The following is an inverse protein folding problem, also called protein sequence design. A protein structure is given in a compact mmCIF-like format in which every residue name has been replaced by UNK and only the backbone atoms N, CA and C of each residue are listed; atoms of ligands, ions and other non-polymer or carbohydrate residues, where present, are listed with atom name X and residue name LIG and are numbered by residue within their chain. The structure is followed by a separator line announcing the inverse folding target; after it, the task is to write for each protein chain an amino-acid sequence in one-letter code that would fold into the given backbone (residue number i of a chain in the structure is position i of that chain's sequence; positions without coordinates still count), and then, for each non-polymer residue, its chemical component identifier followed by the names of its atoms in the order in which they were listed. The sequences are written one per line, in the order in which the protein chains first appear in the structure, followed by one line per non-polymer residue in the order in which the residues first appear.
data_IF_036206301012
#
_entry.id   IF_036206301012
#
_cell.length_a   1.000
_cell.length_b   1.000
_cell.length_c   1.000
_cell.angle_alpha   90.00
_cell.angle_beta   90.00
_cell.angle_gamma   90.00
#
_symmetry.space_group_name_H-M   'P 1'
#
loop_
_entity.id
_entity.type
_entity.pdbx_description
1 polymer ?
#
# COMPACT_ATOMS: atom_id res chain seq x y z
N UNK A 1 -26.62 -32.46 -35.64
CA UNK A 1 -25.98 -31.15 -36.32
C UNK A 1 -25.09 -30.59 -35.15
N UNK A 2 -24.05 -30.95 -35.81
CA UNK A 2 -23.00 -30.99 -34.02
C UNK A 2 -22.73 -29.75 -33.17
N UNK A 3 -23.63 -28.63 -33.81
CA UNK A 3 -23.40 -27.48 -32.98
C UNK A 3 -24.77 -27.49 -32.45
N UNK A 4 -25.80 -28.17 -32.34
CA UNK A 4 -27.04 -28.48 -31.52
C UNK A 4 -26.97 -28.68 -30.13
N UNK A 5 -25.71 -30.03 -30.05
CA UNK A 5 -25.47 -30.35 -28.36
C UNK A 5 -25.17 -29.20 -27.87
N UNK A 6 -25.89 -28.58 -27.09
CA UNK A 6 -25.93 -27.41 -25.86
C UNK A 6 -25.61 -28.12 -24.59
N UNK A 7 -25.26 -29.64 -24.09
CA UNK A 7 -24.77 -29.47 -22.90
C UNK A 7 -23.30 -29.60 -23.07
N UNK A 8 -22.81 -29.69 -24.02
CA UNK A 8 -20.82 -29.07 -23.93
C UNK A 8 -20.38 -27.93 -23.78
N UNK A 9 -21.57 -27.07 -24.25
CA UNK A 9 -20.96 -25.54 -24.16
C UNK A 9 -21.08 -24.91 -22.93
N UNK A 10 -21.54 -25.47 -21.50
CA UNK A 10 -21.30 -24.89 -20.32
C UNK A 10 -19.65 -25.38 -19.86
N UNK A 11 -19.35 -26.58 -20.27
CA UNK A 11 -17.85 -26.94 -19.97
C UNK A 11 -17.07 -25.92 -21.05
N UNK A 12 -17.38 -25.60 -22.08
CA UNK A 12 -16.69 -24.70 -22.92
C UNK A 12 -16.51 -23.25 -22.43
N UNK A 13 -17.54 -22.66 -21.93
CA UNK A 13 -18.13 -21.45 -21.72
C UNK A 13 -17.18 -21.63 -20.24
N UNK A 14 -17.57 -22.60 -19.17
CA UNK A 14 -16.61 -22.56 -18.02
C UNK A 14 -14.73 -22.32 -18.36
N UNK A 15 -14.34 -23.45 -19.15
CA UNK A 15 -13.12 -23.87 -19.58
C UNK A 15 -12.19 -22.15 -20.45
N UNK A 16 -13.81 -21.41 -21.21
CA UNK A 16 -12.86 -20.52 -21.94
C UNK A 16 -12.95 -19.06 -20.51
N UNK A 17 -13.07 -19.13 -19.48
CA UNK A 17 -13.54 -18.24 -19.06
C UNK A 17 -12.11 -18.63 -18.11
N UNK A 18 -11.86 -19.80 -17.45
CA UNK A 18 -11.17 -19.83 -16.75
C UNK A 18 -9.57 -19.80 -17.55
N UNK A 19 -9.37 -20.19 -18.94
CA UNK A 19 -7.97 -19.68 -19.57
C UNK A 19 -8.01 -18.22 -19.74
N UNK A 20 -8.95 -17.50 -19.95
CA UNK A 20 -9.14 -16.52 -19.83
C UNK A 20 -8.19 -15.60 -18.79
N UNK A 21 -8.92 -15.88 -17.64
CA UNK A 21 -8.15 -15.53 -15.94
C UNK A 21 -7.21 -16.00 -15.68
N UNK A 22 -6.36 -17.23 -16.02
CA UNK A 22 -4.89 -17.54 -15.88
C UNK A 22 -4.24 -16.81 -16.88
N UNK A 23 -4.26 -16.25 -18.08
CA UNK A 23 -3.77 -15.26 -18.72
C UNK A 23 -3.77 -13.66 -18.33
N UNK A 24 -5.36 -13.08 -17.63
CA UNK A 24 -5.07 -11.66 -16.80
C UNK A 24 -4.38 -11.95 -15.68
N UNK A 25 -4.37 -13.11 -14.57
CA UNK A 25 -3.63 -12.95 -14.08
C UNK A 25 -2.27 -13.04 -13.91
N UNK A 26 -1.64 -13.42 -14.77
CA UNK A 26 -0.22 -13.53 -14.97
C UNK A 26 0.38 -11.96 -15.23
N UNK A 27 -0.57 -11.65 -16.30
CA UNK A 27 0.03 -9.45 -16.10
C UNK A 27 -0.43 -9.04 -15.34
N UNK A 28 -1.67 -9.29 -14.53
CA UNK A 28 -1.92 -7.93 -13.01
C UNK A 28 -0.77 -8.74 -11.90
N UNK A 29 -0.39 -9.65 -11.67
CA UNK A 29 0.32 -10.44 -10.52
C UNK A 29 2.22 -9.52 -11.21
N UNK A 30 1.89 -9.50 -12.30
CA UNK A 30 3.91 -8.96 -12.24
C UNK A 30 3.72 -7.16 -12.50
N UNK A 31 2.50 -6.67 -12.51
CA UNK A 31 1.97 -5.43 -11.95
C UNK A 31 2.24 -4.75 -10.32
N UNK A 32 3.59 -4.31 -9.93
CA UNK A 32 3.36 -3.84 -8.90
C UNK A 32 2.72 -2.02 -9.17
N UNK A 33 1.76 -2.01 -8.44
CA UNK A 33 1.71 -1.11 -7.97
C UNK A 33 2.22 -0.26 -7.04
N UNK A 34 2.37 0.97 -7.58
CA UNK A 34 3.10 1.92 -6.47
C UNK A 34 2.41 2.58 -4.90
N UNK A 35 3.33 1.95 -3.99
CA UNK A 35 2.42 1.81 -3.00
C UNK A 35 1.58 2.70 -2.73
N UNK A 36 0.36 3.11 -2.21
CA UNK A 36 -0.68 4.43 -2.13
C UNK A 36 0.54 5.32 -1.60
N UNK A 37 0.61 6.13 -1.84
CA UNK A 37 1.17 7.92 -1.24
C UNK A 37 -0.10 7.86 0.14
N UNK A 38 0.12 6.42 1.30
CA UNK A 38 -0.02 6.76 2.81
C UNK A 38 0.88 8.08 2.79
N UNK A 39 0.78 8.74 4.19
CA UNK A 39 1.93 9.49 4.63
C UNK A 39 2.66 8.33 5.04
N UNK A 40 3.92 7.97 4.65
CA UNK A 40 4.72 7.25 5.36
C UNK A 40 4.72 7.82 6.56
N UNK A 41 4.43 6.36 7.98
CA UNK A 41 4.65 6.79 9.14
C UNK A 41 5.90 7.69 9.14
N UNK A 42 5.94 8.99 9.41
CA UNK A 42 6.63 9.79 9.80
C UNK A 42 6.95 9.10 10.98
N UNK A 43 7.77 7.71 10.74
CA UNK A 43 8.65 7.68 12.25
C UNK A 43 9.10 9.02 12.70
N UNK A 44 8.92 9.74 13.79
CA UNK A 44 9.01 10.74 14.07
C UNK A 44 10.47 10.64 14.36
N UNK A 45 11.13 10.58 13.82
CA UNK A 45 12.64 11.33 13.98
C UNK A 45 11.71 12.61 14.54
N UNK A 46 12.04 12.92 15.64
CA UNK A 46 11.55 13.97 16.68
C UNK A 46 12.28 15.15 15.98
N UNK A 47 11.72 15.63 15.01
CA UNK A 47 11.97 16.99 14.49
C UNK A 47 11.65 17.74 15.64
N UNK A 48 12.40 17.90 16.44
CA UNK A 48 11.58 18.83 17.79
C UNK A 48 11.64 20.29 16.82
N UNK A 49 10.28 20.35 17.02
CA UNK A 49 9.92 21.67 16.09
C UNK A 49 10.20 22.70 17.26
N UNK A 50 10.25 23.47 16.54
CA UNK A 50 11.69 25.25 17.26
C UNK A 50 10.46 25.51 18.33
N UNK A 51 9.04 24.85 18.28
CA UNK A 51 8.45 25.78 19.20
C UNK A 51 8.85 24.61 21.07
N UNK A 52 8.92 23.32 20.66
CA UNK A 52 9.26 22.58 21.36
C UNK A 52 10.83 22.74 22.12
N UNK A 53 11.42 22.88 21.36
CA UNK A 53 13.03 23.54 22.03
C UNK A 53 12.70 24.76 22.39
N UNK A 54 11.86 26.03 21.65
CA UNK A 54 11.75 26.89 22.80
C UNK A 54 10.98 27.27 23.65
N UNK A 55 9.91 25.70 23.85
CA UNK A 55 9.29 25.24 25.64
C UNK A 55 10.50 24.78 26.69
N UNK A 56 11.25 23.85 25.81
CA UNK A 56 12.73 23.79 26.66
C UNK A 56 13.37 24.62 27.23
N UNK A 57 13.65 25.12 26.09
CA UNK A 57 14.72 26.47 26.58
C UNK A 57 13.84 27.77 27.64
N UNK A 58 12.64 27.80 27.69
CA UNK A 58 11.91 28.45 28.92
C UNK A 58 11.68 27.70 29.85
N UNK A 59 11.93 26.52 30.05
CA UNK A 59 11.57 25.77 31.32
C UNK A 59 12.92 25.32 31.70
N UNK A 60 13.92 24.92 31.36
CA UNK A 60 15.21 25.06 31.76
C UNK A 60 15.73 26.18 32.66
N UNK A 61 15.70 26.10 33.86
CA UNK A 61 15.78 27.15 35.06
C UNK A 61 16.96 27.17 34.80
N UNK A 62 17.47 28.57 34.19
CA UNK A 62 18.88 29.33 33.80
C UNK A 62 20.08 28.16 34.55
N UNK A 63 20.59 27.71 34.31
CA UNK A 63 21.42 26.74 34.64
C UNK A 63 22.65 27.74 35.61
N UNK A 64 22.48 27.63 36.84
CA UNK A 64 22.97 28.84 37.73
C UNK A 64 24.75 28.20 37.28
N UNK A 65 25.51 29.47 36.85
CA UNK A 65 27.23 29.95 37.23
C UNK A 65 27.23 28.67 38.94
N UNK A 66 27.37 27.91 38.91
CA UNK A 66 27.87 27.24 40.73
C UNK A 66 29.37 27.79 40.43
N UNK A 67 29.71 28.35 40.62
CA UNK A 67 30.87 29.36 41.05
C UNK A 67 31.70 28.97 42.37
#
# INVERSE_FOLDING_TARGET
MPQLDTSTWFITISSMILALFFMFQLKISNHSYPPNPSPKDTKLVEKKTPWEEKWTKIYLPLSLPLH
#
